data_IF_943285387177
#
_entry.id   IF_943285387177
#
_cell.length_a   1.000
_cell.length_b   1.000
_cell.length_c   1.000
_cell.angle_alpha   90.00
_cell.angle_beta   90.00
_cell.angle_gamma   90.00
#
_symmetry.space_group_name_H-M   'P 1'
#
loop_
_entity.id
_entity.type
_entity.pdbx_description
1 polymer ?
#
# COMPACT_ATOMS: atom_id res chain seq x y z
N UNK A 1 -19.01 -8.63 11.18
CA UNK A 1 -17.36 -9.13 9.99
C UNK A 1 -17.14 -9.48 9.02
N UNK A 2 -18.26 -10.21 9.02
CA UNK A 2 -18.33 -11.16 7.48
C UNK A 2 -18.41 -10.03 6.37
N UNK A 3 -18.90 -8.69 6.59
CA UNK A 3 -19.05 -8.06 5.35
C UNK A 3 -17.76 -7.29 4.43
N UNK A 4 -17.76 -7.81 3.27
CA UNK A 4 -16.71 -7.21 2.62
C UNK A 4 -16.77 -5.70 2.55
N UNK A 5 -15.77 -5.26 2.09
CA UNK A 5 -15.21 -3.88 1.85
C UNK A 5 -15.87 -3.23 0.92
N UNK A 6 -16.46 -4.07 -0.39
CA UNK A 6 -17.44 -3.56 -1.68
C UNK A 6 -18.66 -3.52 -1.13
N UNK A 7 -18.88 -4.57 -0.18
CA UNK A 7 -20.48 -4.89 -0.41
C UNK A 7 -20.91 -3.95 1.07
N UNK A 8 -19.85 -3.01 1.82
CA UNK A 8 -20.06 -2.01 2.58
C UNK A 8 -19.97 -0.72 1.99
N UNK A 9 -19.16 -0.40 0.77
CA UNK A 9 -19.10 0.94 0.61
C UNK A 9 -20.46 0.88 -1.01
N UNK A 10 -21.14 -0.33 -1.06
CA UNK A 10 -22.05 -0.45 -1.83
C UNK A 10 -23.29 0.00 -1.34
N UNK A 11 -23.57 -0.34 0.32
CA UNK A 11 -24.92 0.07 1.19
C UNK A 11 -24.31 1.87 1.50
N UNK A 12 -23.48 1.97 1.45
CA UNK A 12 -22.88 3.44 1.93
C UNK A 12 -23.35 4.61 0.75
N UNK A 13 -23.51 3.80 -0.47
CA UNK A 13 -23.23 4.61 -1.39
C UNK A 13 -23.88 5.89 -1.54
N UNK A 14 -25.13 5.74 -1.14
CA UNK A 14 -25.94 7.10 -1.06
C UNK A 14 -26.25 7.63 0.34
N UNK A 15 -25.36 7.63 1.25
CA UNK A 15 -24.99 8.42 2.89
C UNK A 15 -24.19 9.27 2.58
N UNK A 16 -23.43 9.37 1.46
CA UNK A 16 -22.69 10.56 0.86
C UNK A 16 -21.10 10.13 1.93
N UNK A 17 -20.82 8.73 2.66
CA UNK A 17 -19.84 8.46 2.88
C UNK A 17 -19.18 7.34 2.37
N UNK A 18 -18.40 6.71 2.98
CA UNK A 18 -17.60 5.46 2.01
C UNK A 18 -16.31 5.06 3.27
N UNK A 19 -16.06 3.58 3.66
CA UNK A 19 -15.03 2.83 4.21
C UNK A 19 -13.91 3.23 3.07
N UNK A 20 -13.03 3.68 3.81
CA UNK A 20 -11.54 4.52 2.62
C UNK A 20 -10.71 3.21 2.78
N UNK A 21 -10.40 2.07 3.52
CA UNK A 21 -9.24 1.15 3.20
C UNK A 21 -9.08 0.47 2.68
N UNK A 22 -8.23 0.53 1.29
CA UNK A 22 -8.50 -0.25 0.11
C UNK A 22 -7.42 -1.33 -0.40
N UNK A 23 -7.17 -2.70 0.81
CA UNK A 23 -6.52 -3.52 0.74
C UNK A 23 -6.68 -4.28 -1.07
N UNK A 24 -5.80 -4.59 -1.65
CA UNK A 24 -5.92 -5.21 -3.13
C UNK A 24 -7.16 -6.20 -3.50
N UNK A 25 -7.41 -7.04 -2.67
CA UNK A 25 -8.30 -7.61 -2.80
C UNK A 25 -9.21 -7.29 -2.12
N UNK A 26 -10.84 -7.66 -2.06
CA UNK A 26 -12.06 -7.71 -1.73
C UNK A 26 -12.37 -8.38 -0.59
N UNK A 27 -11.47 -8.32 0.57
CA UNK A 27 -11.44 -8.76 2.04
C UNK A 27 -12.65 -8.36 2.81
N UNK A 28 -12.65 -9.03 3.62
CA UNK A 28 -14.00 -9.04 4.90
C UNK A 28 -13.58 -8.47 5.65
N UNK A 29 -14.26 -7.49 6.40
CA UNK A 29 -13.66 -6.51 7.02
C UNK A 29 -13.51 -6.98 8.40
N UNK A 30 -13.70 -8.06 8.91
CA UNK A 30 -13.07 -9.09 10.38
C UNK A 30 -11.99 -9.17 9.65
N UNK A 31 -11.44 -9.96 8.90
CA UNK A 31 -10.18 -10.33 8.32
C UNK A 31 -9.00 -9.24 7.97
N UNK A 32 -9.98 -8.05 7.66
CA UNK A 32 -8.83 -6.80 7.53
C UNK A 32 -8.51 -6.00 9.19
N UNK A 33 -9.41 -6.30 9.41
CA UNK A 33 -8.85 -5.93 11.22
C UNK A 33 -8.08 -6.87 11.71
N UNK A 34 -8.20 -8.14 11.52
CA UNK A 34 -7.33 -8.88 12.17
C UNK A 34 -6.13 -9.01 11.77
N UNK A 35 -5.68 -8.64 10.51
CA UNK A 35 -4.09 -8.90 9.78
C UNK A 35 -3.92 -6.73 10.01
N UNK A 36 -4.53 -6.16 10.37
CA UNK A 36 -4.47 -4.61 10.45
C UNK A 36 -3.92 -4.43 9.17
N UNK A 37 -4.89 -4.83 8.10
CA UNK A 37 -4.85 -3.79 6.87
C UNK A 37 -4.58 -2.60 6.55
N UNK A 38 -3.94 -2.30 5.69
CA UNK A 38 -4.19 -1.02 4.86
C UNK A 38 -4.39 -1.25 3.30
N UNK A 39 -4.31 0.02 2.48
CA UNK A 39 -4.24 -0.12 1.31
C UNK A 39 -3.38 1.15 0.68
N UNK A 40 -3.54 1.92 -0.83
CA UNK A 40 -3.17 2.92 -1.36
C UNK A 40 -3.56 3.81 -0.71
N UNK A 41 -4.42 4.10 0.27
CA UNK A 41 -5.51 5.54 0.46
C UNK A 41 -5.04 5.56 2.04
N UNK A 42 -3.97 5.02 2.35
CA UNK A 42 -3.80 5.10 3.97
C UNK A 42 -2.25 6.23 4.40
N UNK A 43 -2.09 6.85 2.84
CA UNK A 43 -1.43 7.99 3.58
C UNK A 43 -2.44 9.40 3.62
N UNK A 44 -2.98 9.28 3.48
CA UNK A 44 -4.88 10.27 3.71
C UNK A 44 -5.54 9.83 4.44
N UNK A 45 -5.88 8.67 4.88
CA UNK A 45 -7.47 8.06 5.61
C UNK A 45 -7.09 7.29 6.50
N UNK A 46 -4.92 6.65 6.78
CA UNK A 46 -4.83 5.91 7.60
C UNK A 46 -5.16 4.22 7.54
N UNK A 47 -4.84 3.16 8.50
CA UNK A 47 -5.05 2.14 8.58
C UNK A 47 -6.29 1.37 9.04
N UNK A 48 -6.24 -0.07 8.98
CA UNK A 48 -7.39 -0.17 10.03
C UNK A 48 -7.42 0.10 11.52
N UNK A 49 -6.19 0.53 12.06
CA UNK A 49 -5.95 0.96 13.86
C UNK A 49 -6.89 2.48 13.73
N UNK A 50 -6.88 3.00 12.50
CA UNK A 50 -7.37 4.63 12.60
C UNK A 50 -9.01 4.41 12.46
N UNK A 51 -9.24 4.07 11.40
CA UNK A 51 -10.72 3.94 11.20
C UNK A 51 -11.45 2.50 11.92
N UNK A 52 -11.27 1.98 12.88
CA UNK A 52 -12.35 1.24 14.00
C UNK A 52 -11.73 1.43 15.59
N UNK A 53 -12.78 2.31 15.89
CA UNK A 53 -13.46 2.74 17.00
C UNK A 53 -13.72 1.66 18.20
N UNK A 54 -14.18 0.58 17.86
CA UNK A 54 -14.55 -0.54 18.62
C UNK A 54 -14.50 -1.57 18.30
N UNK A 55 -14.65 -2.71 18.84
CA UNK A 55 -14.73 -4.42 18.77
C UNK A 55 -15.60 -5.46 19.47
N UNK A 56 -16.02 -5.99 19.30
CA UNK A 56 -17.28 -6.88 19.83
C UNK A 56 -16.28 -8.20 19.75
N UNK A 57 -15.18 -9.39 20.90
CA UNK A 57 -14.33 -10.03 20.74
C UNK A 57 -14.78 -11.32 21.02
N UNK A 58 -14.77 -12.32 20.80
CA UNK A 58 -15.13 -13.53 21.79
C UNK A 58 -13.53 -14.37 22.04
N UNK A 59 -13.52 -14.17 23.37
CA UNK A 59 -11.98 -14.80 24.09
C UNK A 59 -11.92 -16.20 24.01
N UNK A 60 -10.73 -16.80 24.37
CA UNK A 60 -10.43 -17.89 24.01
C UNK A 60 -10.98 -18.71 25.54
N UNK A 61 -11.54 -18.86 26.38
CA UNK A 61 -12.24 -19.00 27.61
C UNK A 61 -13.56 -18.65 27.32
N UNK A 62 -14.64 -18.24 26.25
CA UNK A 62 -15.97 -18.23 25.75
C UNK A 62 -16.74 -16.66 26.07
N UNK A 63 -15.48 -15.98 27.13
CA UNK A 63 -16.42 -14.38 27.35
C UNK A 63 -16.49 -13.58 26.10
N UNK A 64 -17.18 -12.70 26.28
CA UNK A 64 -17.27 -11.87 25.37
C UNK A 64 -17.09 -10.45 25.66
N UNK A 65 -16.50 -9.76 25.59
CA UNK A 65 -16.06 -8.18 25.16
C UNK A 65 -16.38 -7.04 24.33
N UNK A 66 -16.39 -5.97 24.67
CA UNK A 66 -16.47 -4.83 23.75
C UNK A 66 -15.41 -4.04 24.20
N UNK A 67 -14.48 -3.82 23.74
CA UNK A 67 -13.63 -2.78 23.52
C UNK A 67 -13.58 -1.04 23.24
N UNK A 68 -12.99 -0.29 23.24
CA UNK A 68 -13.21 0.85 22.46
C UNK A 68 -14.81 1.71 23.51
N UNK A 69 -15.04 2.93 21.99
CA UNK A 69 -16.66 3.85 22.08
C UNK A 69 -16.52 4.43 20.92
N UNK A 70 -17.66 5.00 20.70
CA UNK A 70 -18.21 5.96 19.60
C UNK A 70 -17.78 7.59 19.60
N UNK A 71 -17.11 7.56 20.89
CA UNK A 71 -16.15 8.84 21.28
C UNK A 71 -15.09 9.13 20.24
N UNK A 72 -14.93 10.45 19.49
CA UNK A 72 -13.77 11.17 19.04
C UNK A 72 -12.04 10.39 19.38
N UNK A 73 -11.87 10.54 20.91
CA UNK A 73 -11.07 10.58 21.83
C UNK A 73 -11.59 9.95 22.97
N UNK A 74 -10.89 9.07 24.25
CA UNK A 74 -11.23 8.55 25.63
C UNK A 74 -9.86 8.86 26.09
N UNK A 75 -9.52 9.09 27.22
CA UNK A 75 -8.02 9.09 28.31
C UNK A 75 -8.71 7.70 29.24
N UNK A 76 -9.83 6.91 29.16
CA UNK A 76 -9.70 6.07 29.90
C UNK A 76 -9.13 4.79 30.07
N UNK A 77 -8.03 4.20 30.55
CA UNK A 77 -7.64 2.69 30.49
C UNK A 77 -6.75 3.18 28.81
N UNK A 78 -6.40 1.55 28.84
CA UNK A 78 -5.50 0.86 27.81
C UNK A 78 -6.20 1.05 26.68
N UNK A 79 -5.66 1.25 25.32
CA UNK A 79 -6.44 1.08 24.00
C UNK A 79 -6.27 -0.46 23.83
N UNK A 80 -7.55 -1.40 24.52
CA UNK A 80 -7.73 -2.56 23.87
C UNK A 80 -8.10 -2.77 22.32
N UNK A 81 -8.76 -1.91 21.69
CA UNK A 81 -9.27 -2.09 20.68
C UNK A 81 -7.75 -2.02 19.22
N UNK A 82 -6.96 -1.56 19.66
CA UNK A 82 -5.56 -1.53 18.72
C UNK A 82 -4.68 -2.74 19.70
N UNK A 83 -5.18 -3.34 20.55
CA UNK A 83 -4.59 -4.67 20.89
C UNK A 83 -5.16 -5.60 20.41
N UNK A 84 -6.17 -5.97 19.70
CA UNK A 84 -6.75 -6.97 19.08
C UNK A 84 -7.00 -6.97 17.31
N UNK A 85 -6.38 -5.18 16.72
CA UNK A 85 -6.03 -5.10 15.47
C UNK A 85 -4.72 -5.78 15.01
N UNK A 86 -4.99 -6.58 14.06
CA UNK A 86 -3.54 -7.00 13.87
C UNK A 86 -2.99 -8.23 14.72
N UNK A 87 -3.73 -8.87 15.36
CA UNK A 87 -4.13 -9.96 16.62
C UNK A 87 -3.96 -11.25 15.53
N UNK A 88 -4.03 -11.68 14.27
CA UNK A 88 -4.39 -12.65 13.44
C UNK A 88 -4.90 -13.77 13.82
N UNK A 89 -5.76 -13.32 14.93
CA UNK A 89 -6.96 -14.47 15.43
C UNK A 89 -6.43 -15.12 16.73
N UNK A 90 -4.79 -14.86 17.12
CA UNK A 90 -4.06 -15.09 18.44
C UNK A 90 -4.19 -14.79 19.99
N UNK A 91 -5.18 -13.89 19.91
CA UNK A 91 -6.21 -13.23 21.00
C UNK A 91 -7.49 -13.21 21.56
N UNK A 92 -8.61 -13.66 20.30
CA UNK A 92 -9.78 -13.90 20.38
C UNK A 92 -10.42 -13.85 18.78
N UNK A 93 -11.61 -14.03 19.18
CA UNK A 93 -12.60 -13.91 17.82
C UNK A 93 -13.18 -12.61 17.53
N UNK A 94 -13.17 -11.44 16.34
CA UNK A 94 -13.68 -10.62 15.97
C UNK A 94 -14.95 -10.59 15.88
N UNK A 95 -16.26 -10.03 16.36
CA UNK A 95 -17.20 -10.91 15.43
C UNK A 95 -17.72 -9.44 14.45
N UNK A 96 -17.85 -8.37 15.90
CA UNK A 96 -18.40 -6.96 15.35
C UNK A 96 -17.44 -5.79 15.40
N UNK A 97 -17.25 -5.18 14.60
CA UNK A 97 -16.60 -3.90 14.13
C UNK A 97 -17.41 -2.29 14.10
N UNK A 98 -17.00 -1.59 15.01
CA UNK A 98 -17.64 -0.26 14.82
C UNK A 98 -16.26 0.66 13.91
N UNK A 99 -16.94 0.98 12.70
CA UNK A 99 -15.89 2.12 11.87
C UNK A 99 -16.50 3.51 11.85
N UNK A 100 -15.50 3.95 11.75
CA UNK A 100 -14.95 5.60 11.29
C UNK A 100 -15.46 5.22 9.85
N UNK A 101 -16.68 6.44 9.29
CA UNK A 101 -16.54 6.46 7.79
C UNK A 101 -16.04 7.44 7.32
N UNK A 102 -15.43 8.19 5.88
CA UNK A 102 -15.20 9.48 5.87
C UNK A 102 -16.56 10.04 4.31
N UNK A 103 -16.49 10.78 4.68
CA UNK A 103 -17.28 11.64 3.49
C UNK A 103 -16.56 11.38 1.99
N UNK A 104 -17.60 11.08 1.30
CA UNK A 104 -16.88 10.79 0.00
C UNK A 104 -16.50 12.39 -0.89
N UNK A 105 -15.17 12.53 -1.30
CA UNK A 105 -14.90 14.08 -1.70
C UNK A 105 -15.85 14.79 -2.68
N UNK A 106 -15.79 15.22 -2.77
CA UNK A 106 -16.36 16.43 -3.56
C UNK A 106 -15.71 15.98 -5.20
N UNK A 107 -14.44 16.40 -5.48
CA UNK A 107 -13.57 15.92 -6.40
C UNK A 107 -12.87 14.82 -6.49
N UNK A 108 -12.00 13.98 -7.39
CA UNK A 108 -11.50 13.52 -7.10
C UNK A 108 -10.45 13.92 -8.68
N UNK A 109 -9.30 13.74 -8.50
CA UNK A 109 -8.09 14.32 -9.50
C UNK A 109 -6.94 13.13 -9.28
N UNK A 110 -6.47 12.94 -10.61
CA UNK A 110 -5.19 11.83 -10.87
C UNK A 110 -4.39 12.20 -11.61
N UNK A 111 -3.17 11.97 -11.48
CA UNK A 111 -1.74 12.47 -11.92
C UNK A 111 -0.95 11.36 -12.17
N UNK A 112 0.45 11.37 -13.02
CA UNK A 112 0.97 10.27 -13.43
C UNK A 112 2.31 11.33 -13.73
N UNK A 113 3.51 11.26 -13.26
CA UNK A 113 4.75 11.56 -13.77
C UNK A 113 5.71 10.35 -13.52
N UNK A 114 6.80 10.34 -14.99
CA UNK A 114 7.80 9.75 -15.23
C UNK A 114 9.21 9.89 -14.53
N UNK A 115 9.56 9.35 -14.37
CA UNK A 115 11.44 9.77 -13.37
C UNK A 115 12.31 9.33 -14.36
N UNK A 116 13.97 9.77 -14.41
CA UNK A 116 15.14 9.27 -15.00
C UNK A 116 15.35 8.03 -13.91
N UNK A 117 15.57 8.41 -12.98
CA UNK A 117 15.71 7.05 -11.77
C UNK A 117 14.64 6.64 -10.75
N UNK A 118 14.82 5.78 -10.33
CA UNK A 118 14.29 5.27 -9.29
C UNK A 118 14.04 6.60 -7.75
N UNK A 119 15.54 6.79 -7.67
CA UNK A 119 15.76 7.70 -6.36
C UNK A 119 15.36 8.88 -7.16
N UNK A 120 14.93 9.44 -8.04
CA UNK A 120 14.47 10.62 -8.15
C UNK A 120 12.73 10.68 -7.86
N UNK A 121 12.39 9.72 -8.17
CA UNK A 121 11.21 9.01 -7.87
C UNK A 121 10.39 9.02 -6.52
N UNK A 122 11.26 8.20 -5.87
CA UNK A 122 11.24 8.01 -4.47
C UNK A 122 12.06 9.51 -3.49
N UNK A 123 12.35 10.18 -4.07
CA UNK A 123 12.74 11.96 -3.40
C UNK A 123 11.60 12.47 -3.56
N UNK A 124 10.99 12.60 -5.02
CA UNK A 124 9.48 13.50 -5.05
C UNK A 124 8.54 12.49 -3.93
N UNK A 125 8.41 11.67 -3.88
CA UNK A 125 7.16 11.39 -2.74
C UNK A 125 7.42 11.42 -1.39
N UNK A 126 8.87 11.78 -0.83
CA UNK A 126 9.09 12.24 0.01
C UNK A 126 9.13 13.70 0.43
N UNK A 127 9.17 14.47 -0.38
CA UNK A 127 9.34 15.89 -0.27
C UNK A 127 7.62 16.46 -0.42
N UNK A 128 7.49 15.30 -1.13
CA UNK A 128 5.50 16.10 -1.38
C UNK A 128 5.05 15.65 0.25
N UNK A 129 4.85 14.66 0.71
CA UNK A 129 4.95 13.90 1.92
C UNK A 129 5.65 15.11 3.28
N UNK A 130 6.93 15.73 2.87
CA UNK A 130 7.71 16.70 4.01
C UNK A 130 6.91 18.23 3.32
N UNK A 131 6.55 18.97 2.69
CA UNK A 131 5.90 19.90 2.02
C UNK A 131 4.18 19.60 2.63
N UNK A 132 3.61 18.51 3.29
CA UNK A 132 2.56 18.35 3.69
C UNK A 132 1.41 18.56 2.51
N UNK A 133 1.76 17.99 1.32
CA UNK A 133 0.32 17.96 -0.16
C UNK A 133 -0.42 17.10 0.75
N UNK A 134 -1.77 17.43 0.95
CA UNK A 134 -2.83 16.69 1.26
C UNK A 134 -3.29 15.50 0.14
N UNK A 135 -2.31 14.84 -0.59
CA UNK A 135 -2.20 13.63 -1.24
C UNK A 135 -2.97 12.89 -1.10
N UNK A 136 -3.78 11.88 -1.77
CA UNK A 136 -5.07 10.71 -1.32
C UNK A 136 -4.26 9.44 -1.39
N UNK A 137 -3.33 8.94 -2.19
CA UNK A 137 -2.62 8.07 -2.93
C UNK A 137 -1.29 8.55 -3.60
N UNK A 138 0.40 7.86 -3.45
CA UNK A 138 1.34 8.05 -3.87
C UNK A 138 1.51 6.73 -4.16
N UNK A 139 1.46 6.43 -5.47
CA UNK A 139 2.14 4.66 -5.44
C UNK A 139 3.22 5.07 -6.69
N UNK A 140 4.37 4.07 -6.62
CA UNK A 140 5.62 4.11 -7.02
C UNK A 140 5.19 2.85 -7.84
N UNK A 141 5.39 2.68 -9.17
CA UNK A 141 5.78 1.44 -10.22
C UNK A 141 7.54 1.82 -10.45
N UNK A 142 8.24 0.56 -10.46
CA UNK A 142 10.13 1.04 -11.07
C UNK A 142 10.02 0.29 -12.42
N UNK A 143 11.46 0.34 -13.33
CA UNK A 143 11.09 0.74 -14.60
C UNK A 143 10.82 -0.86 -14.70
N UNK A 144 11.28 -1.95 -14.22
CA UNK A 144 11.04 -3.27 -14.68
C UNK A 144 9.77 -3.32 -14.17
N UNK A 145 8.52 -2.86 -12.73
CA UNK A 145 7.07 -3.14 -13.32
C UNK A 145 6.57 -2.29 -14.22
N UNK A 146 6.92 -1.09 -14.97
CA UNK A 146 6.47 -0.34 -15.80
C UNK A 146 6.35 -0.93 -16.96
N UNK A 147 7.37 -2.02 -17.24
CA UNK A 147 7.63 -2.58 -18.71
C UNK A 147 6.60 -3.22 -18.24
N UNK A 148 6.63 -4.42 -17.86
CA UNK A 148 5.72 -5.41 -17.76
C UNK A 148 4.15 -4.94 -17.72
N UNK A 149 3.86 -4.11 -17.06
CA UNK A 149 2.60 -3.53 -16.59
C UNK A 149 1.98 -3.16 -18.33
N UNK A 150 2.97 -2.22 -19.04
CA UNK A 150 2.39 -1.85 -20.02
C UNK A 150 2.98 -2.47 -21.47
N UNK A 151 3.26 -3.71 -21.09
CA UNK A 151 3.23 -4.86 -22.06
C UNK A 151 2.01 -6.00 -21.76
N UNK A 152 1.69 -5.96 -20.29
CA UNK A 152 0.55 -6.81 -19.99
C UNK A 152 -1.09 -6.03 -20.81
N UNK A 153 -1.46 -5.14 -20.60
CA UNK A 153 -2.11 -4.44 -20.54
C UNK A 153 -2.36 -3.30 -21.98
N UNK A 154 -1.12 -3.44 -22.41
CA UNK A 154 -1.13 -2.70 -23.76
C UNK A 154 -1.39 -1.41 -23.96
N UNK A 155 -0.86 -0.78 -22.95
CA UNK A 155 -0.69 0.83 -22.72
C UNK A 155 -0.07 1.60 -23.80
N UNK A 156 -0.42 2.42 -24.12
CA UNK A 156 0.68 3.37 -25.40
C UNK A 156 0.97 4.56 -24.54
N UNK A 157 0.29 4.98 -23.41
CA UNK A 157 0.75 6.88 -23.13
C UNK A 157 1.65 6.76 -22.21
N UNK A 158 1.94 5.55 -21.51
CA UNK A 158 2.90 5.45 -20.41
C UNK A 158 4.22 5.08 -20.88
N UNK A 159 5.25 5.24 -20.24
CA UNK A 159 6.25 5.01 -20.57
C UNK A 159 7.23 4.12 -19.73
N UNK A 160 8.19 3.22 -20.80
CA UNK A 160 9.18 2.64 -19.45
C UNK A 160 10.08 3.29 -18.68
N UNK A 161 9.67 4.28 -17.68
CA UNK A 161 10.67 4.53 -16.65
C UNK A 161 9.89 4.18 -15.06
N UNK A 162 10.38 4.50 -14.44
CA UNK A 162 10.05 4.68 -12.92
C UNK A 162 9.08 5.78 -12.99
N UNK A 163 7.83 5.22 -12.43
CA UNK A 163 6.72 6.05 -12.44
C UNK A 163 5.70 6.89 -11.00
N UNK A 164 5.63 7.77 -10.87
CA UNK A 164 4.90 7.84 -9.56
C UNK A 164 3.28 8.42 -10.46
N UNK A 165 2.24 7.26 -9.18
CA UNK A 165 0.61 7.93 -9.82
C UNK A 165 0.02 8.76 -8.51
N UNK A 166 -0.73 9.38 -8.56
CA UNK A 166 -0.66 10.03 -8.01
C UNK A 166 -2.58 10.39 -7.88
N UNK A 167 -3.42 10.58 -6.51
CA UNK A 167 -4.21 10.83 -6.56
C UNK A 167 -4.82 12.02 -5.23
N UNK A 168 -6.29 12.53 -6.02
CA UNK A 168 -6.17 14.01 -4.55
C UNK A 168 -7.82 13.84 -4.48
N UNK A 169 -8.07 14.12 -3.44
CA UNK A 169 -9.45 14.34 -2.73
C UNK A 169 -9.54 15.48 -1.73
N UNK A 170 -10.30 16.08 -2.25
CA UNK A 170 -10.67 17.48 -1.94
C UNK A 170 -12.28 18.44 -2.71
N UNK A 171 -11.92 19.72 -2.58
CA UNK A 171 -12.42 20.41 -3.56
C UNK A 171 -12.21 20.24 -4.96
N UNK A 172 -12.15 20.92 -6.05
CA UNK A 172 -11.99 20.96 -7.12
C UNK A 172 -11.05 22.29 -7.10
N UNK A 173 -10.95 23.21 -7.06
CA UNK A 173 -10.14 24.13 -6.51
C UNK A 173 -8.86 23.68 -5.79
N UNK A 174 -8.46 22.80 -4.75
CA UNK A 174 -7.79 22.89 -3.67
C UNK A 174 -7.13 21.72 -4.38
N UNK A 175 -7.62 20.60 -5.26
CA UNK A 175 -7.41 19.65 -5.83
C UNK A 175 -5.62 19.69 -7.38
N UNK A 176 -6.90 21.32 -8.17
CA UNK A 176 -5.61 22.50 -8.77
C UNK A 176 -4.84 22.90 -8.45
N UNK A 177 -4.63 23.09 -6.95
CA UNK A 177 -3.20 23.71 -6.50
C UNK A 177 -2.46 22.61 -5.90
N UNK A 178 -3.08 21.76 -5.03
CA UNK A 178 -1.88 20.70 -4.99
C UNK A 178 -1.26 19.84 -6.69
N UNK A 179 -1.77 19.93 -7.12
CA UNK A 179 -1.24 19.12 -8.75
C UNK A 179 -0.69 20.04 -9.03
N UNK A 180 -0.85 21.42 -8.92
CA UNK A 180 0.69 22.53 -9.38
C UNK A 180 1.88 22.31 -8.77
N UNK A 181 1.70 21.96 -7.19
CA UNK A 181 2.93 21.76 -6.10
C UNK A 181 3.24 20.65 -6.21
N UNK A 182 2.34 19.69 -7.00
CA UNK A 182 3.26 18.08 -6.99
C UNK A 182 4.00 18.23 -8.07
N UNK A 183 3.31 18.84 -9.59
CA UNK A 183 3.93 19.26 -10.67
C UNK A 183 5.18 20.12 -10.21
N UNK A 184 5.58 20.68 -9.95
CA UNK A 184 6.82 21.92 -9.32
C UNK A 184 7.95 20.49 -8.23
N UNK A 185 7.51 19.96 -7.29
CA UNK A 185 8.22 19.23 -6.93
C UNK A 185 8.73 18.35 -7.87
N UNK A 186 7.95 17.48 -8.92
CA UNK A 186 8.62 16.44 -10.21
C UNK A 186 9.21 17.14 -10.57
N UNK A 187 9.10 18.02 -10.94
CA UNK A 187 10.13 18.79 -12.34
C UNK A 187 11.57 19.11 -11.79
N UNK A 188 11.32 19.47 -10.49
CA UNK A 188 12.66 19.91 -9.53
C UNK A 188 13.65 18.59 -9.47
N UNK A 189 12.95 17.78 -9.22
CA UNK A 189 13.39 16.43 -9.34
C UNK A 189 13.48 15.21 -10.54
N UNK A 190 13.93 15.80 -11.63
CA UNK A 190 14.58 15.35 -12.89
C UNK A 190 12.84 14.44 -13.78
N UNK A 191 11.14 14.92 -13.09
CA UNK A 191 10.23 14.19 -13.51
C UNK A 191 10.17 15.08 -15.07
N UNK A 192 9.24 14.28 -15.65
CA UNK A 192 8.59 14.26 -17.07
C UNK A 192 7.44 13.90 -17.58
N UNK A 193 6.71 14.61 -18.37
CA UNK A 193 5.45 14.00 -18.75
C UNK A 193 4.44 13.94 -18.23
N UNK A 194 4.43 14.85 -16.90
CA UNK A 194 3.22 15.08 -15.74
C UNK A 194 2.08 15.38 -16.66
N UNK A 195 1.19 14.29 -16.28
CA UNK A 195 0.10 14.48 -16.56
C UNK A 195 -1.15 13.85 -15.89
N UNK A 196 -2.63 15.04 -15.74
CA UNK A 196 -3.50 14.93 -15.09
C UNK A 196 -4.64 14.52 -15.66
N UNK A 197 -6.09 14.13 -14.99
CA UNK A 197 -7.16 13.84 -15.19
C UNK A 197 -7.87 14.06 -14.27
N UNK A 198 -9.54 14.33 -14.26
CA UNK A 198 -10.37 14.63 -13.46
C UNK A 198 -11.54 13.27 -13.76
N UNK A 199 -11.60 13.43 -15.20
CA UNK A 199 -12.77 12.71 -16.32
C UNK A 199 -12.48 11.17 -15.37
N UNK A 200 -13.56 10.39 -15.14
CA UNK A 200 -13.22 9.07 -14.77
C UNK A 200 -12.30 7.87 -15.56
N UNK A 201 -13.41 7.95 -16.50
CA UNK A 201 -12.72 6.96 -17.62
C UNK A 201 -10.79 7.72 -17.49
N UNK A 202 -10.63 8.80 -18.11
CA UNK A 202 -9.19 8.96 -18.28
C UNK A 202 -8.78 9.08 -16.96
N UNK A 203 -8.67 8.85 -16.09
CA UNK A 203 -8.12 8.30 -14.24
C UNK A 203 -8.22 6.98 -14.42
N UNK A 204 -8.99 6.41 -14.35
CA UNK A 204 -8.89 4.71 -15.04
C UNK A 204 -8.38 4.44 -16.19
N UNK A 205 -7.97 4.91 -16.97
CA UNK A 205 -6.69 4.82 -17.98
C UNK A 205 -5.53 5.15 -17.01
N UNK A 206 -5.26 5.99 -16.52
CA UNK A 206 -3.89 6.39 -16.00
C UNK A 206 -3.78 5.22 -14.54
N UNK A 207 -4.21 4.90 -14.42
CA UNK A 207 -4.25 3.71 -12.86
C UNK A 207 -4.21 2.23 -13.58
N UNK A 208 -4.32 2.40 -14.58
CA UNK A 208 -4.56 1.11 -15.21
C UNK A 208 -3.47 -0.18 -15.05
N UNK A 209 -2.11 0.61 -15.32
CA UNK A 209 -0.68 0.26 -15.14
C UNK A 209 -0.71 -0.50 -13.82
N UNK A 210 -0.87 0.35 -12.63
CA UNK A 210 -1.21 0.19 -11.24
C UNK A 210 -2.12 -0.98 -10.85
N UNK A 211 -3.39 -1.11 -11.30
CA UNK A 211 -4.19 -1.88 -11.15
C UNK A 211 -3.69 -3.69 -11.70
N UNK A 212 -3.05 -3.81 -12.42
CA UNK A 212 -2.27 -4.77 -13.08
C UNK A 212 -0.99 -5.69 -12.62
N UNK A 213 -0.69 -5.00 -11.74
CA UNK A 213 0.65 -4.95 -11.35
C UNK A 213 0.88 -6.66 -10.63
N UNK A 214 -0.20 -7.22 -9.71
CA UNK A 214 -0.06 -9.06 -9.63
C UNK A 214 -0.64 -9.56 -10.70
N UNK A 215 -1.37 -9.28 -11.27
CA UNK A 215 -1.96 -10.21 -12.53
C UNK A 215 -0.60 -10.20 -13.75
N UNK A 216 -0.02 -8.89 -13.97
CA UNK A 216 1.17 -8.77 -14.72
C UNK A 216 2.53 -9.35 -14.64
N UNK A 217 2.78 -9.52 -13.21
CA UNK A 217 3.80 -10.44 -13.12
C UNK A 217 3.43 -11.68 -12.95
N UNK A 218 2.44 -12.15 -12.23
CA UNK A 218 2.07 -13.62 -12.39
C UNK A 218 1.99 -14.21 -13.66
N UNK A 219 1.29 -13.71 -14.55
CA UNK A 219 1.34 -13.74 -15.99
C UNK A 219 2.51 -14.16 -17.03
N UNK A 220 3.81 -13.70 -16.21
CA UNK A 220 5.59 -13.93 -16.94
C UNK A 220 5.36 -14.83 -16.78
N UNK A 221 5.48 -15.92 -16.21
CA UNK A 221 5.71 -17.67 -15.63
C UNK A 221 4.44 -18.26 -15.70
N UNK A 222 4.29 -19.60 -17.18
CA UNK A 222 3.16 -20.34 -16.85
C UNK A 222 2.94 -21.17 -15.80
N UNK A 223 2.58 -21.13 -14.93
CA UNK A 223 2.25 -22.06 -13.63
C UNK A 223 3.00 -21.57 -12.58
N UNK A 224 3.79 -20.52 -12.97
CA UNK A 224 4.40 -19.56 -11.78
C UNK A 224 3.68 -19.14 -10.73
N UNK A 225 4.41 -18.77 -9.66
CA UNK A 225 4.29 -18.39 -8.57
C UNK A 225 4.89 -16.86 -8.26
N UNK A 226 4.15 -16.23 -7.25
CA UNK A 226 4.91 -14.73 -6.82
C UNK A 226 5.27 -14.83 -5.64
N UNK A 227 6.12 -14.36 -5.18
CA UNK A 227 6.72 -13.86 -3.58
C UNK A 227 6.75 -12.28 -3.73
N UNK A 228 5.97 -12.20 -2.94
CA UNK A 228 5.94 -10.42 -2.55
C UNK A 228 6.61 -10.60 -1.16
N UNK A 229 7.83 -9.41 -1.33
CA UNK A 229 8.23 -8.79 0.22
C UNK A 229 6.87 -7.65 0.62
N UNK A 230 7.65 -7.27 2.05
CA UNK A 230 6.35 -6.02 2.52
C UNK A 230 7.28 -5.76 3.44
N UNK A 231 7.36 -4.75 3.26
CA UNK A 231 8.62 -3.95 3.95
C UNK A 231 8.25 -2.40 4.10
N UNK A 232 8.03 -1.95 5.66
CA UNK A 232 7.68 -0.19 5.83
C UNK A 232 8.67 0.29 6.44
N UNK A 233 9.33 1.87 6.15
CA UNK A 233 10.35 1.98 6.48
C UNK A 233 9.79 3.84 7.14
N UNK A 234 10.40 3.92 7.82
CA UNK A 234 10.40 5.87 8.18
C UNK A 234 10.86 6.35 6.90
N UNK A 235 9.52 7.64 6.25
CA UNK A 235 9.97 7.78 5.27
C UNK A 235 11.40 8.50 4.69
N UNK A 236 11.98 8.80 5.97
CA UNK A 236 13.23 9.48 5.21
C UNK A 236 14.23 8.63 4.60
N UNK A 237 13.79 6.84 5.02
CA UNK A 237 15.27 5.88 5.08
C UNK A 237 14.79 5.20 3.92
N UNK A 238 13.60 5.39 2.89
CA UNK A 238 13.08 4.61 2.02
C UNK A 238 13.70 4.65 0.98
N UNK A 239 14.51 5.58 0.46
CA UNK A 239 15.11 5.72 -0.70
C UNK A 239 16.43 4.88 -0.77
N UNK A 240 17.46 4.70 0.67
CA UNK A 240 18.15 4.08 1.09
C UNK A 240 18.17 2.26 0.56
N UNK A 241 16.96 2.32 1.25
CA UNK A 241 16.12 1.03 1.37
C UNK A 241 15.93 0.16 -0.14
N UNK A 242 14.95 1.38 -0.84
CA UNK A 242 14.92 0.78 -2.24
C UNK A 242 15.72 0.56 -3.22
N UNK A 243 17.24 1.45 -2.93
CA UNK A 243 18.26 1.77 -3.54
C UNK A 243 19.06 0.09 -3.65
N UNK A 244 18.79 0.01 -2.13
CA UNK A 244 19.39 -1.17 -1.45
C UNK A 244 19.05 -2.94 -2.14
N UNK A 245 17.22 -3.03 -2.28
CA UNK A 245 16.55 -3.82 -2.92
C UNK A 245 16.54 -3.71 -4.34
N UNK A 246 16.89 -2.67 -4.74
CA UNK A 246 17.28 -2.46 -6.72
C UNK A 246 19.30 -3.09 -6.93
N UNK A 247 20.17 -2.77 -5.91
CA UNK A 247 21.07 -3.53 -6.24
C UNK A 247 21.36 -4.90 -5.88
N UNK A 248 20.68 -5.41 -4.80
CA UNK A 248 20.69 -6.65 -4.14
C UNK A 248 20.20 -7.54 -5.33
N UNK A 249 19.06 -7.18 -5.71
CA UNK A 249 17.94 -8.14 -6.65
C UNK A 249 18.77 -7.98 -7.88
N UNK A 250 19.79 -7.32 -8.50
CA UNK A 250 20.77 -7.04 -9.89
C UNK A 250 21.91 -8.17 -9.43
N UNK A 251 22.07 -8.07 -7.85
CA UNK A 251 23.42 -8.97 -7.62
C UNK A 251 23.12 -10.88 -7.60
N UNK A 252 21.71 -11.00 -7.32
CA UNK A 252 21.16 -12.23 -6.99
C UNK A 252 20.53 -13.09 -8.24
N UNK A 253 20.43 -11.78 -9.58
CA UNK A 253 20.13 -12.05 -10.79
C UNK A 253 18.48 -12.43 -10.58
N UNK A 254 18.07 -11.04 -10.02
CA UNK A 254 16.90 -11.83 -10.08
C UNK A 254 15.88 -10.61 -10.53
N UNK A 255 14.73 -10.81 -11.85
CA UNK A 255 14.07 -9.68 -12.31
C UNK A 255 13.19 -9.31 -11.15
N UNK A 256 12.78 -7.85 -10.39
CA UNK A 256 12.77 -7.37 -9.65
C UNK A 256 11.63 -6.31 -9.72
N UNK A 257 10.67 -6.87 -10.34
CA UNK A 257 9.84 -5.59 -10.75
C UNK A 257 8.90 -4.95 -8.81
N UNK A 258 8.92 -3.62 -8.86
CA UNK A 258 8.58 -3.25 -7.62
C UNK A 258 7.45 -2.15 -7.42
N UNK A 259 6.98 -2.22 -6.42
CA UNK A 259 5.70 -1.32 -6.44
C UNK A 259 5.48 -0.54 -5.04
N UNK A 260 5.34 0.34 -4.80
CA UNK A 260 5.39 1.12 -3.47
C UNK A 260 3.93 2.05 -2.93
N UNK A 261 3.61 2.43 -1.61
CA UNK A 261 3.06 3.04 -1.11
C UNK A 261 3.85 4.04 -0.65
N UNK A 262 4.44 4.97 -1.37
CA UNK A 262 5.60 6.06 -0.42
C UNK A 262 5.20 6.77 0.21
N UNK A 263 4.05 7.37 0.10
CA UNK A 263 3.22 8.21 1.28
C UNK A 263 3.17 7.69 2.40
N UNK A 264 3.34 6.34 3.13
CA UNK A 264 3.48 5.44 4.09
C UNK A 264 5.03 4.78 4.50
N UNK A 265 5.70 4.82 3.36
CA UNK A 265 6.92 4.31 3.58
C UNK A 265 6.84 2.66 3.70
N UNK A 266 5.68 2.32 2.69
CA UNK A 266 6.09 0.76 2.68
C UNK A 266 6.41 0.87 1.14
N UNK A 267 6.60 -0.37 0.57
CA UNK A 267 6.93 -1.12 -0.65
C UNK A 267 7.15 -2.16 -0.70
N UNK A 268 6.92 -3.04 -1.86
CA UNK A 268 7.23 -4.50 -2.24
C UNK A 268 7.96 -4.59 -3.79
N UNK A 269 8.57 -5.45 -3.19
CA UNK A 269 9.36 -6.29 -4.38
C UNK A 269 8.94 -7.18 -4.40
N UNK A 270 8.23 -7.68 -5.76
CA UNK A 270 7.36 -8.86 -6.68
C UNK A 270 7.78 -9.95 -7.60
N UNK A 271 8.51 -10.88 -6.73
CA UNK A 271 9.35 -11.66 -7.01
C UNK A 271 8.67 -13.19 -7.68
N UNK A 272 8.39 -12.83 -9.53
CA UNK A 272 8.16 -14.49 -9.90
C UNK A 272 8.59 -15.23 -10.25
N UNK A 273 8.24 -16.48 -9.85
CA UNK A 273 9.22 -18.06 -10.09
C UNK A 273 8.09 -19.28 -10.48
N UNK A 274 9.21 -19.93 -11.03
CA UNK A 274 8.68 -21.50 -11.40
C UNK A 274 8.71 -22.14 -10.13
N UNK A 275 7.55 -22.80 -9.33
CA UNK A 275 7.66 -23.39 -8.18
C UNK A 275 8.58 -24.71 -8.48
N UNK A 276 8.73 -25.51 -9.69
CA UNK A 276 9.66 -26.31 -9.88
C UNK A 276 11.37 -25.99 -10.05
N UNK A 277 11.86 -24.91 -9.39
CA UNK A 277 13.07 -24.48 -9.85
C UNK A 277 13.39 -24.14 -8.00
N UNK A 278 13.72 -24.96 -7.32
CA UNK A 278 13.75 -24.86 -6.09
C UNK A 278 15.35 -23.73 -5.84
N UNK A 279 16.24 -24.18 -6.65
CA UNK A 279 17.51 -22.68 -7.04
C UNK A 279 17.00 -21.03 -6.45
N UNK A 280 15.70 -20.90 -7.65
CA UNK A 280 15.24 -20.01 -7.81
C UNK A 280 14.63 -19.07 -6.71
N UNK A 281 13.85 -20.20 -6.07
CA UNK A 281 12.97 -19.63 -4.70
C UNK A 281 14.26 -19.38 -3.80
N UNK A 282 15.09 -20.30 -3.75
CA UNK A 282 16.14 -20.24 -2.28
C UNK A 282 17.14 -19.10 -2.35
N UNK A 283 17.02 -18.48 -3.87
CA UNK A 283 17.51 -17.18 -3.51
C UNK A 283 16.30 -15.73 -3.71
N UNK A 284 15.78 -15.93 -4.35
CA UNK A 284 14.38 -14.78 -3.64
C UNK A 284 14.34 -15.01 -2.21
N UNK A 285 14.16 -16.67 -1.03
CA UNK A 285 14.47 -16.37 0.17
C UNK A 285 15.72 -15.16 0.73
N UNK A 286 17.06 -15.69 0.31
CA UNK A 286 18.16 -15.07 0.70
C UNK A 286 18.18 -13.51 0.68
N UNK A 287 17.47 -13.34 -0.64
CA UNK A 287 17.16 -11.64 -0.65
C UNK A 287 16.50 -11.55 0.05
N UNK A 288 15.20 -11.89 0.27
CA UNK A 288 14.24 -11.41 1.24
C UNK A 288 14.68 -11.37 2.72
N UNK A 289 15.88 -12.38 3.15
CA UNK A 289 16.35 -12.30 4.69
C UNK A 289 16.81 -11.15 4.60
N UNK A 290 18.08 -10.46 3.62
CA UNK A 290 18.91 -9.50 3.45
C UNK A 290 17.97 -7.97 3.43
N UNK A 291 16.79 -7.64 2.65
CA UNK A 291 15.87 -6.93 2.86
C UNK A 291 15.12 -6.33 4.07
N UNK A 292 14.73 -7.51 4.51
CA UNK A 292 14.58 -7.63 5.97
C UNK A 292 15.23 -6.82 7.51
N UNK A 293 16.65 -7.38 6.61
CA UNK A 293 17.81 -7.65 7.65
C UNK A 293 18.15 -6.23 8.04
N UNK A 294 18.24 -5.05 6.38
CA UNK A 294 18.18 -3.72 6.18
C UNK A 294 17.28 -3.29 6.35
N UNK A 295 16.23 -3.07 6.66
CA UNK A 295 14.73 -2.67 6.84
C UNK A 295 14.89 -2.44 8.37
N UNK A 296 15.17 -3.62 9.26
CA UNK A 296 15.49 -3.46 10.56
C UNK A 296 16.35 -2.48 11.29
N UNK A 297 17.92 -2.39 10.55
CA UNK A 297 18.56 -1.48 10.80
C UNK A 297 18.07 -0.11 10.45
N UNK A 298 17.54 0.03 9.70
CA UNK A 298 17.02 1.14 9.38
C UNK A 298 15.41 1.72 10.46
N UNK A 299 15.28 0.91 11.13
CA UNK A 299 14.48 1.03 12.25
C UNK A 299 13.11 1.04 11.35
N UNK A 300 12.84 0.22 10.37
CA UNK A 300 11.95 0.13 9.84
C UNK A 300 11.40 -1.18 10.44
N UNK A 301 10.04 -1.68 9.54
CA UNK A 301 9.35 -2.74 10.05
C UNK A 301 9.10 -4.02 8.76
N UNK A 302 8.98 -5.39 9.51
CA UNK A 302 9.29 -6.40 8.55
C UNK A 302 8.01 -6.84 7.66
N UNK A 303 6.96 -6.38 7.94
CA UNK A 303 5.42 -5.71 7.34
C UNK A 303 4.98 -4.80 7.40
N UNK A 304 4.19 -4.27 6.72
CA UNK A 304 3.48 -2.98 6.62
C UNK A 304 2.16 -2.88 6.89
N UNK A 305 1.78 -4.13 5.92
CA UNK A 305 0.35 -4.73 5.36
C UNK A 305 -0.02 -5.88 5.40
N UNK A 306 0.65 -6.97 4.74
CA UNK A 306 0.88 -8.08 4.99
C UNK A 306 0.75 -9.66 5.69
N UNK A 307 0.71 -8.49 7.14
CA UNK A 307 1.01 -9.66 8.32
C UNK A 307 2.09 -10.17 8.51
N UNK A 308 2.30 -10.72 10.02
CA UNK A 308 3.38 -12.29 10.38
C UNK A 308 2.81 -13.45 9.43
N UNK A 309 1.87 -13.61 9.69
CA UNK A 309 1.02 -15.39 9.37
C UNK A 309 2.14 -16.28 10.09
N UNK A 310 2.43 -17.56 9.12
CA UNK A 310 3.16 -18.06 8.88
C UNK A 310 4.75 -18.45 9.08
N UNK A 311 5.37 -16.97 7.91
CA UNK A 311 6.62 -16.96 7.35
C UNK A 311 6.91 -15.98 7.37
N UNK A 312 6.62 -15.35 9.05
CA UNK A 312 7.82 -13.99 9.62
C UNK A 312 8.02 -14.10 10.69
N UNK A 313 7.37 -14.85 11.52
CA UNK A 313 7.28 -15.08 12.75
C UNK A 313 8.91 -15.28 13.59
N UNK A 314 9.38 -16.16 12.76
CA UNK A 314 11.09 -15.83 13.18
C UNK A 314 12.23 -14.36 13.41
N UNK A 315 11.20 -13.75 12.90
CA UNK A 315 12.15 -12.09 12.83
C UNK A 315 11.60 -11.59 13.60
N UNK A 316 10.28 -11.84 14.42
CA UNK A 316 9.49 -11.18 15.68
C UNK A 316 10.69 -10.70 17.01
N UNK A 317 11.57 -11.86 16.98
CA UNK A 317 12.68 -12.30 17.85
C UNK A 317 13.91 -11.28 18.17
N UNK A 318 13.73 -10.19 16.06
CA UNK A 318 15.22 -9.54 16.04
C UNK A 318 14.80 -7.84 16.19
#
# INVERSE_FOLDING_TARGET
ACVTKEQLNDYLREDGVFFPIDPGANAAIGGMASTSASGTMAVKYGTMKTVITGLTVVLPNGDIINTGSRTKKTSAGYNLTNLFIGSEGTLGIITEIQLRLSPIPESIMSAVCHFKTLEDAVQTAQQIIQYGVPIARIEMLNKDQMDISINYSKLKDLKVLPTLFFEFHGSEASNKENIKVVEEISNDNNGSSFKWAKDLAERNKLWQARWDVYYSVKALIKNGRVYSTDVCLPISKITECVNFAEEETKKFGLRAPMVGHLGDGNFHVILPYDPQKKETYKKIREFSDLLIKKTLELNGTITGEHGIGLHKKEYLLK
#
